data_IF_337380641818
#
_entry.id   IF_337380641818
#
_cell.length_a   1.000
_cell.length_b   1.000
_cell.length_c   1.000
_cell.angle_alpha   90.00
_cell.angle_beta   90.00
_cell.angle_gamma   90.00
#
_symmetry.space_group_name_H-M   'P 1'
#
loop_
_entity.id
_entity.type
_entity.pdbx_description
1 polymer ?
#
# COMPACT_ATOMS: atom_id res chain seq x y z
N UNK A 1 -1.98 -4.21 -7.59
CA UNK A 1 -3.32 -4.58 -7.73
C UNK A 1 -3.55 -6.26 -7.34
N UNK A 2 -2.79 -7.21 -7.65
CA UNK A 2 -2.91 -8.42 -7.01
C UNK A 2 -2.78 -8.58 -6.07
N UNK A 3 -2.12 -7.90 -4.88
CA UNK A 3 -1.44 -8.46 -3.40
C UNK A 3 -2.24 -8.05 -2.41
N UNK A 4 -3.47 -6.26 -3.34
CA UNK A 4 -4.14 -5.87 -3.03
C UNK A 4 -5.47 -7.25 -2.63
N UNK A 5 -5.67 -6.93 -3.91
CA UNK A 5 -7.03 -8.57 -4.15
C UNK A 5 -6.99 -9.18 -3.12
N UNK A 6 -5.73 -10.13 -3.45
CA UNK A 6 -5.47 -11.50 -1.91
C UNK A 6 -5.76 -11.10 -0.62
N UNK A 7 -4.98 -9.87 -0.08
CA UNK A 7 -5.11 -9.52 1.07
C UNK A 7 -6.86 -8.53 1.48
N UNK A 8 -7.25 -8.51 0.29
CA UNK A 8 -9.04 -7.56 0.82
C UNK A 8 -9.62 -9.49 0.97
N UNK A 9 -9.50 -10.32 -0.31
CA UNK A 9 -10.36 -11.53 -0.39
C UNK A 9 -9.94 -12.34 1.22
N UNK A 10 -9.06 -12.71 1.92
CA UNK A 10 -8.57 -12.70 3.08
C UNK A 10 -9.06 -11.86 4.43
N UNK A 11 -9.77 -10.88 3.99
CA UNK A 11 -10.25 -9.80 5.14
C UNK A 11 -9.46 -9.49 6.03
N UNK A 12 -7.87 -9.06 4.98
CA UNK A 12 -7.03 -8.26 5.68
C UNK A 12 -6.91 -6.75 5.29
N UNK A 13 -7.20 -6.06 6.52
CA UNK A 13 -6.72 -4.37 6.54
C UNK A 13 -5.52 -3.84 5.77
N UNK A 14 -5.46 -3.15 4.90
CA UNK A 14 -4.17 -3.18 3.79
C UNK A 14 -3.95 -1.80 3.73
N UNK A 15 -2.57 -1.70 3.83
CA UNK A 15 -2.07 -0.06 4.12
C UNK A 15 -1.23 -0.11 3.18
N UNK A 16 -1.20 0.84 1.63
CA UNK A 16 -0.22 1.21 0.67
C UNK A 16 0.16 2.50 0.80
N UNK A 17 1.75 2.33 0.97
CA UNK A 17 2.35 3.35 1.09
C UNK A 17 3.21 3.84 -0.48
N UNK A 18 2.05 4.73 -0.98
CA UNK A 18 2.91 5.62 -2.44
C UNK A 18 3.58 6.88 -1.82
N UNK A 19 4.61 6.81 -2.93
CA UNK A 19 5.78 7.76 -2.50
C UNK A 19 5.28 9.18 -2.68
N UNK A 20 4.47 8.97 -3.62
CA UNK A 20 3.87 11.11 -3.61
C UNK A 20 2.02 10.47 -4.09
N UNK A 21 1.66 11.93 -4.49
CA UNK A 21 0.00 12.25 -4.67
C UNK A 21 -0.16 10.87 -6.32
N UNK A 22 0.53 11.72 -7.17
CA UNK A 22 0.38 11.40 -8.54
C UNK A 22 0.99 9.51 -8.33
N UNK A 23 1.75 9.18 -7.83
CA UNK A 23 1.25 7.70 -7.74
C UNK A 23 0.14 7.05 -7.07
N UNK A 24 -0.30 7.75 -5.35
CA UNK A 24 -1.49 7.56 -5.08
C UNK A 24 -2.72 7.28 -5.86
N UNK A 25 -3.00 8.50 -6.59
CA UNK A 25 -3.97 8.86 -8.07
C UNK A 25 -4.08 7.72 -9.23
N UNK A 26 -2.45 7.23 -9.46
CA UNK A 26 -2.30 6.11 -10.27
C UNK A 26 -2.55 4.93 -9.96
N UNK A 27 -2.35 4.63 -8.38
CA UNK A 27 -3.27 3.28 -7.90
C UNK A 27 -5.05 3.07 -7.85
N UNK A 28 -4.99 4.32 -7.40
CA UNK A 28 -6.68 4.25 -7.07
C UNK A 28 -7.14 3.79 -8.54
N UNK A 29 -7.08 4.70 -9.39
CA UNK A 29 -7.18 4.63 -10.96
C UNK A 29 -6.83 2.93 -11.16
N UNK A 30 -5.84 2.22 -11.08
CA UNK A 30 -5.37 1.17 -11.36
C UNK A 30 -6.31 -0.40 -10.32
N UNK A 31 -6.64 -0.03 -9.61
CA UNK A 31 -7.30 -1.03 -8.50
C UNK A 31 -8.49 -0.86 -8.92
N UNK A 32 -9.74 0.68 -9.63
CA UNK A 32 -10.89 0.86 -9.87
C UNK A 32 -10.96 -0.79 -11.43
N UNK A 33 -10.09 -0.01 -11.88
CA UNK A 33 -10.01 -0.84 -13.38
C UNK A 33 -9.12 -1.88 -13.79
N UNK A 34 -8.51 -2.73 -12.45
CA UNK A 34 -7.71 -4.03 -11.71
C UNK A 34 -8.35 -5.20 -13.10
N UNK A 35 -9.85 -5.56 -12.03
CA UNK A 35 -10.58 -6.51 -12.28
C UNK A 35 -12.21 -6.07 -12.19
N UNK A 36 -13.08 -6.47 -13.76
CA UNK A 36 -13.99 -6.40 -13.13
C UNK A 36 -15.27 -6.61 -12.38
N UNK A 37 -14.63 -7.62 -12.18
CA UNK A 37 -15.41 -8.64 -10.97
C UNK A 37 -14.84 -8.95 -9.61
N UNK A 38 -13.58 -7.87 -9.97
CA UNK A 38 -13.04 -7.88 -8.14
C UNK A 38 -13.45 -6.48 -7.34
N UNK A 39 -14.84 -6.06 -6.87
CA UNK A 39 -14.67 -4.87 -6.04
C UNK A 39 -13.78 -4.66 -4.77
N UNK A 40 -12.77 -4.32 -5.19
CA UNK A 40 -11.69 -3.64 -4.16
C UNK A 40 -11.75 -2.50 -3.30
N UNK A 41 -13.08 -2.45 -2.35
CA UNK A 41 -13.30 -0.71 -1.75
C UNK A 41 -11.42 -0.34 -1.02
N UNK A 42 -11.18 0.72 -1.55
CA UNK A 42 -9.96 1.34 -1.23
C UNK A 42 -10.59 3.40 -1.68
N UNK A 43 -9.62 3.39 -0.95
CA UNK A 43 -9.28 4.95 -1.01
C UNK A 43 -8.36 5.36 -1.02
N UNK A 44 -7.55 6.64 -1.18
CA UNK A 44 -6.70 7.79 -0.88
C UNK A 44 -7.31 8.42 0.76
N UNK A 45 -5.95 7.80 1.27
CA UNK A 45 -6.14 8.65 2.57
C UNK A 45 -6.52 10.04 2.62
N UNK A 46 -7.64 10.30 3.46
CA UNK A 46 -7.99 11.80 4.03
C UNK A 46 -8.28 11.81 2.91
N UNK A 47 -9.11 11.39 2.05
CA UNK A 47 -10.25 12.45 0.92
C UNK A 47 -11.39 12.12 1.15
N UNK A 48 -11.86 11.07 2.50
CA UNK A 48 -13.50 10.87 2.91
C UNK A 48 -13.16 11.10 4.53
N UNK A 49 -14.29 11.15 5.45
CA UNK A 49 -14.03 10.73 7.06
C UNK A 49 -14.19 9.37 7.57
N UNK A 50 -14.37 7.95 6.06
CA UNK A 50 -14.59 6.85 6.38
C UNK A 50 -13.18 5.65 6.78
N UNK A 51 -11.77 6.85 6.53
CA UNK A 51 -10.64 6.31 6.39
C UNK A 51 -10.41 4.81 7.60
N UNK A 52 -11.32 4.99 8.89
CA UNK A 52 -10.97 3.94 9.78
C UNK A 52 -11.90 2.52 9.35
N UNK A 53 -13.21 3.12 8.23
CA UNK A 53 -14.01 1.50 8.00
C UNK A 53 -13.48 0.95 6.62
N UNK A 54 -12.51 1.89 5.51
CA UNK A 54 -12.30 1.82 4.02
C UNK A 54 -11.18 0.49 4.28
N UNK A 55 -11.44 -0.96 3.58
CA UNK A 55 -10.74 -1.60 4.10
C UNK A 55 -9.04 -1.89 3.38
N UNK A 56 -9.03 -0.72 2.18
CA UNK A 56 -7.44 -0.86 2.08
C UNK A 56 -7.43 0.74 1.67
N UNK A 57 -6.07 1.29 2.39
CA UNK A 57 -6.37 2.51 2.22
C UNK A 57 -4.76 2.77 1.34
N UNK A 58 -5.02 3.73 0.20
CA UNK A 58 -3.17 4.71 -0.34
C UNK A 58 -2.82 6.07 0.16
N UNK A 59 -1.78 5.53 1.34
CA UNK A 59 -0.96 6.93 2.15
C UNK A 59 0.01 7.42 0.95
N UNK A 60 -0.17 9.04 1.09
CA UNK A 60 0.99 9.46 0.85
C UNK A 60 1.86 10.01 2.12
N UNK A 61 2.86 10.65 1.94
CA UNK A 61 4.36 10.47 3.07
C UNK A 61 3.72 11.43 4.49
N UNK A 62 2.75 12.23 3.53
CA UNK A 62 1.76 13.43 4.32
C UNK A 62 0.83 13.28 5.37
N UNK A 63 -0.27 12.17 4.58
CA UNK A 63 -1.27 11.09 5.05
C UNK A 63 -0.84 10.66 6.57
N UNK A 64 -1.76 10.97 7.11
CA UNK A 64 -2.10 10.67 8.71
C UNK A 64 -3.34 9.64 8.89
N UNK A 65 -2.80 8.38 8.98
CA UNK A 65 -3.53 6.88 8.65
C UNK A 65 -3.61 6.19 10.10
N UNK A 66 -5.12 5.38 9.96
CA UNK A 66 -4.97 4.30 11.21
C UNK A 66 -4.34 3.53 10.57
N UNK A 67 -3.69 2.77 11.86
CA UNK A 67 -2.75 1.71 11.50
C UNK A 67 -3.26 0.66 11.03
N UNK A 68 -2.48 -0.06 10.20
CA UNK A 68 -3.10 -1.83 9.59
C UNK A 68 -2.54 -2.88 9.70
N UNK A 69 -2.81 -4.25 9.57
CA UNK A 69 -1.54 -5.45 9.81
C UNK A 69 -1.05 -5.59 8.68
N UNK A 70 -1.88 -5.18 7.79
CA UNK A 70 -0.79 -5.37 6.57
C UNK A 70 -0.26 -4.12 5.57
N UNK A 71 1.23 -4.06 5.49
CA UNK A 71 1.58 -2.77 5.11
C UNK A 71 1.91 -3.33 3.71
N UNK A 72 1.76 -2.82 2.62
CA UNK A 72 2.83 -2.68 1.07
C UNK A 72 3.53 -1.16 1.11
N UNK A 73 4.60 -1.77 1.33
CA UNK A 73 5.87 -0.22 1.20
C UNK A 73 6.17 -0.16 -0.61
N UNK A 74 5.98 0.82 -0.89
CA UNK A 74 6.35 1.29 -2.44
C UNK A 74 7.20 2.36 -2.12
N UNK A 75 7.46 2.80 -0.76
CA UNK A 75 8.28 3.81 -0.54
C UNK A 75 9.84 3.78 -0.56
N UNK A 76 10.82 4.12 -0.66
CA UNK A 76 11.96 4.36 -0.33
C UNK A 76 12.50 4.23 1.19
N UNK A 77 11.96 4.74 1.93
CA UNK A 77 12.30 4.84 3.24
C UNK A 77 11.63 3.37 4.28
N UNK A 78 12.18 2.78 4.73
CA UNK A 78 11.44 1.69 5.80
C UNK A 78 9.76 2.24 5.99
N UNK A 79 8.99 1.12 6.35
CA UNK A 79 7.80 1.75 7.29
C UNK A 79 8.35 1.00 8.77
N UNK A 80 8.20 1.97 9.92
CA UNK A 80 8.84 1.97 11.03
C UNK A 80 7.43 2.05 12.13
N UNK A 81 6.06 2.16 11.97
CA UNK A 81 4.65 2.18 12.16
C UNK A 81 4.35 0.67 12.61
N UNK A 82 3.30 0.69 13.54
CA UNK A 82 2.62 -0.64 14.09
C UNK A 82 1.82 -1.60 12.87
N UNK A 83 2.59 -2.77 12.36
CA UNK A 83 1.64 -3.40 11.45
C UNK A 83 2.08 -5.04 12.09
N UNK A 84 1.04 -6.06 11.35
CA UNK A 84 1.90 -7.13 11.37
C UNK A 84 2.51 -7.47 10.62
N UNK A 85 2.52 -7.35 9.25
CA UNK A 85 3.44 -7.74 8.37
C UNK A 85 3.74 -6.09 7.22
N UNK A 86 4.76 -6.63 6.95
CA UNK A 86 5.21 -5.45 5.51
C UNK A 86 5.73 -6.34 4.52
N UNK A 87 5.17 -5.52 3.13
CA UNK A 87 5.37 -6.26 1.62
C UNK A 87 6.00 -5.54 1.17
N UNK A 88 7.08 -5.55 1.04
CA UNK A 88 8.11 -4.69 0.37
C UNK A 88 7.72 -5.14 -1.41
N UNK A 89 7.58 -4.26 -2.34
CA UNK A 89 7.58 -4.64 -3.65
C UNK A 89 9.43 -4.46 -4.23
N UNK A 90 9.60 -5.25 -5.01
CA UNK A 90 10.92 -5.43 -5.66
C UNK A 90 10.55 -5.12 -6.76
N UNK A 91 11.67 -4.34 -7.69
CA UNK A 91 11.25 -4.01 -8.82
C UNK A 91 11.80 -5.69 -9.59
N UNK A 92 11.47 -6.05 -10.40
CA UNK A 92 12.09 -7.09 -11.46
C UNK A 92 13.24 -6.62 -11.84
N UNK A 93 14.00 -5.81 -12.19
CA UNK A 93 14.90 -5.09 -12.63
C UNK A 93 16.47 -5.15 -11.88
N UNK A 94 17.24 -6.25 -11.94
CA UNK A 94 18.32 -6.84 -10.62
C UNK A 94 19.11 -5.69 -10.04
N UNK A 95 18.78 -4.88 -11.11
CA UNK A 95 20.30 -3.65 -10.59
C UNK A 95 19.50 -2.75 -9.53
N UNK A 96 17.55 -2.36 -9.79
CA UNK A 96 17.01 -1.58 -8.81
C UNK A 96 16.70 -2.63 -7.41
N UNK A 97 17.66 -3.76 -7.21
CA UNK A 97 17.81 -4.54 -6.05
C UNK A 97 19.09 -4.03 -4.82
N UNK A 98 19.75 -3.34 -4.94
CA UNK A 98 20.86 -3.07 -3.85
C UNK A 98 20.11 -2.19 -2.60
N UNK A 99 19.18 -0.95 -3.20
CA UNK A 99 18.51 -0.23 -2.40
C UNK A 99 17.54 -0.70 -1.92
N UNK A 100 17.33 -1.97 -1.91
CA UNK A 100 15.95 -2.48 -1.22
C UNK A 100 16.80 -2.85 -0.45
N UNK A 101 18.09 -3.97 -0.78
CA UNK A 101 18.69 -4.46 0.24
C UNK A 101 19.29 -3.71 1.41
N UNK A 102 19.11 -2.47 1.84
CA UNK A 102 19.79 -1.70 2.56
C UNK A 102 18.64 -1.62 3.38
N UNK A 103 17.34 -0.96 2.66
CA UNK A 103 16.16 -1.14 3.93
C UNK A 103 15.59 -2.39 4.21
N UNK A 104 15.84 -3.73 3.88
CA UNK A 104 15.89 -4.80 4.75
C UNK A 104 16.45 -5.17 6.20
N UNK A 105 17.32 -4.40 5.96
CA UNK A 105 18.45 -4.43 7.40
C UNK A 105 17.51 -3.55 8.92
N UNK A 106 16.52 -3.10 8.37
CA UNK A 106 15.71 -2.31 9.30
C UNK A 106 14.84 -2.52 9.43
N UNK A 107 14.17 -3.91 9.18
CA UNK A 107 13.20 -5.25 9.33
C UNK A 107 13.99 -6.32 10.71
#
# INVERSE_FOLDING_TARGET
CELVRKAYDTNQPTLILARDQAQAEALDDLLWAFDPDAYIPHQIAGSDEDDDITPVLIATPDSDTPSRPLVINLRDAPWDGPCERVLEVVPADPAAREPLRERWKHY
#
